data_IF_277702108070
#
_entry.id   IF_277702108070
#
_cell.length_a   1.000
_cell.length_b   1.000
_cell.length_c   1.000
_cell.angle_alpha   90.00
_cell.angle_beta   90.00
_cell.angle_gamma   90.00
#
_symmetry.space_group_name_H-M   'P 1'
#
loop_
_entity.id
_entity.type
_entity.pdbx_description
1 polymer ?
#
# COMPACT_ATOMS: atom_id res chain seq x y z
N UNK A 1 -49.89 16.89 34.08
CA UNK A 1 -50.16 15.42 33.58
C UNK A 1 -50.01 14.89 34.80
N UNK A 2 -51.39 14.47 34.86
CA UNK A 2 -51.37 13.18 35.78
C UNK A 2 -50.65 11.67 35.40
N UNK A 3 -49.81 11.62 36.00
CA UNK A 3 -48.89 10.01 36.19
C UNK A 3 -50.36 8.74 35.55
N UNK A 4 -51.31 9.08 36.86
CA UNK A 4 -52.39 8.28 36.68
C UNK A 4 -53.11 8.16 35.19
N UNK A 5 -53.07 9.17 34.39
CA UNK A 5 -53.93 8.99 33.05
C UNK A 5 -53.00 8.45 32.23
N UNK A 6 -51.90 7.70 32.38
CA UNK A 6 -51.13 7.43 31.19
C UNK A 6 -52.01 5.57 30.81
N UNK A 7 -52.61 5.50 30.07
CA UNK A 7 -53.80 4.04 30.01
C UNK A 7 -52.78 3.06 29.37
N UNK A 8 -51.41 3.73 28.64
CA UNK A 8 -50.40 3.00 27.97
C UNK A 8 -49.08 3.21 28.38
N UNK A 9 -48.26 2.47 28.87
CA UNK A 9 -46.72 2.65 28.60
C UNK A 9 -45.89 3.80 28.20
N UNK A 10 -46.46 4.32 26.93
CA UNK A 10 -45.76 5.81 26.51
C UNK A 10 -46.73 6.78 26.16
N UNK A 11 -46.16 7.39 26.39
CA UNK A 11 -46.53 9.48 25.75
C UNK A 11 -46.30 9.30 24.68
N UNK A 12 -47.74 9.76 23.88
CA UNK A 12 -47.27 10.10 22.15
C UNK A 12 -47.00 11.53 22.15
N UNK A 13 -45.55 11.29 21.00
CA UNK A 13 -44.92 12.32 20.07
C UNK A 13 -45.17 13.68 20.89
N UNK A 14 -46.82 14.08 20.38
CA UNK A 14 -47.32 15.48 20.29
C UNK A 14 -47.74 16.05 21.45
N UNK A 15 -47.62 15.14 22.16
CA UNK A 15 -47.74 15.46 24.04
C UNK A 15 -46.09 14.82 24.97
N UNK A 16 -45.03 15.41 24.16
CA UNK A 16 -43.48 15.14 24.28
C UNK A 16 -43.30 13.56 25.28
N UNK A 17 -44.05 13.20 24.97
CA UNK A 17 -43.28 11.66 24.43
C UNK A 17 -42.68 10.99 23.55
N UNK A 18 -42.10 9.86 23.58
CA UNK A 18 -40.84 9.13 22.57
C UNK A 18 -41.72 8.39 21.72
N UNK A 19 -43.01 8.11 22.29
CA UNK A 19 -43.81 6.93 21.18
C UNK A 19 -43.12 5.54 21.58
N UNK A 20 -41.75 5.49 22.06
CA UNK A 20 -40.90 4.45 22.52
C UNK A 20 -40.97 3.52 23.38
N UNK A 21 -41.34 2.55 23.45
CA UNK A 21 -41.68 1.93 25.05
C UNK A 21 -40.78 0.51 25.71
N UNK A 22 -39.34 0.98 24.84
CA UNK A 22 -38.26 -0.19 25.59
C UNK A 22 -36.86 0.73 24.82
N UNK A 23 -35.79 0.23 26.04
CA UNK A 23 -34.42 0.76 25.35
C UNK A 23 -33.98 -0.06 25.69
N UNK A 24 -32.63 -0.78 24.94
CA UNK A 24 -31.73 -1.27 25.61
C UNK A 24 -30.24 -0.03 25.82
N UNK A 25 -29.59 -0.24 26.32
CA UNK A 25 -28.23 0.04 26.50
C UNK A 25 -27.48 0.34 25.25
N UNK A 26 -26.86 1.75 25.46
CA UNK A 26 -26.42 1.96 23.98
C UNK A 26 -27.16 2.41 22.63
N UNK A 27 -28.88 2.19 22.80
CA UNK A 27 -29.56 2.96 22.16
C UNK A 27 -29.73 4.73 21.67
N UNK A 28 -29.95 4.78 20.19
CA UNK A 28 -30.17 6.73 20.14
C UNK A 28 -30.81 6.90 20.26
N UNK A 29 -31.61 7.83 20.36
CA UNK A 29 -32.72 8.71 20.37
C UNK A 29 -32.49 9.72 19.12
N UNK A 30 -33.15 9.42 17.73
CA UNK A 30 -32.89 10.79 17.06
C UNK A 30 -34.37 11.06 16.33
N UNK A 31 -34.07 12.20 16.00
CA UNK A 31 -35.52 12.90 14.98
C UNK A 31 -35.62 12.47 13.76
N UNK A 32 -36.54 11.62 13.24
CA UNK A 32 -36.51 11.05 12.68
C UNK A 32 -37.66 11.67 11.22
N UNK A 33 -37.94 12.56 11.71
CA UNK A 33 -38.78 13.40 10.45
C UNK A 33 -38.93 14.87 11.69
N UNK A 34 -40.43 15.72 11.38
CA UNK A 34 -40.24 16.93 12.04
C UNK A 34 -41.13 16.54 12.96
N UNK A 35 -42.00 15.73 13.42
CA UNK A 35 -42.81 15.51 14.75
C UNK A 35 -42.58 14.19 14.79
N UNK A 36 -41.51 13.25 14.58
CA UNK A 36 -41.29 12.14 14.46
C UNK A 36 -40.01 11.81 15.56
N UNK A 37 -39.75 11.48 16.52
CA UNK A 37 -38.79 10.23 17.01
C UNK A 37 -38.29 9.43 16.80
N UNK A 38 -36.85 8.56 16.52
CA UNK A 38 -36.79 7.23 15.80
C UNK A 38 -35.66 6.98 16.90
N UNK A 39 -35.69 5.20 17.12
CA UNK A 39 -34.90 4.89 17.88
C UNK A 39 -33.89 4.44 17.36
N UNK A 40 -32.40 4.39 17.10
CA UNK A 40 -31.79 3.55 16.91
C UNK A 40 -31.07 2.66 17.82
N UNK A 41 -31.39 1.57 17.12
CA UNK A 41 -30.94 0.15 18.06
C UNK A 41 -29.63 0.45 18.37
N UNK A 42 -28.86 -0.02 19.46
CA UNK A 42 -27.43 -0.02 19.85
C UNK A 42 -26.66 -1.42 18.48
N UNK A 43 -25.84 -1.25 18.39
CA UNK A 43 -24.47 -2.06 17.63
C UNK A 43 -24.70 -3.05 17.93
N UNK A 44 -24.10 -4.30 17.72
CA UNK A 44 -23.81 -5.88 18.84
C UNK A 44 -22.26 -5.73 17.79
N UNK A 45 -21.13 -4.76 17.57
CA UNK A 45 -20.24 -4.88 17.55
C UNK A 45 -19.99 -2.90 17.23
N UNK A 46 -18.63 -3.20 17.51
CA UNK A 46 -17.63 -1.42 17.74
C UNK A 46 -18.09 -0.93 16.20
N UNK A 47 -19.08 0.25 15.77
CA UNK A 47 -19.60 0.77 14.99
C UNK A 47 -19.37 2.35 14.88
N UNK A 48 -19.33 3.46 13.87
CA UNK A 48 -19.47 4.63 13.80
C UNK A 48 -20.85 5.18 13.52
N UNK A 49 -21.30 5.92 14.29
CA UNK A 49 -22.51 6.51 14.22
C UNK A 49 -22.41 7.15 12.20
N UNK A 50 -23.46 6.90 11.34
CA UNK A 50 -23.36 7.72 10.37
C UNK A 50 -24.62 8.36 10.07
N UNK A 51 -24.38 9.59 9.65
CA UNK A 51 -25.77 10.30 8.54
C UNK A 51 -25.85 10.68 7.55
N UNK A 52 -26.75 9.81 6.83
CA UNK A 52 -27.01 10.32 5.38
C UNK A 52 -27.59 11.56 5.29
N UNK A 53 -27.08 11.47 3.81
CA UNK A 53 -28.32 13.35 3.55
C UNK A 53 -29.39 13.35 3.21
N UNK A 54 -30.13 12.00 3.56
CA UNK A 54 -31.58 12.07 3.63
C UNK A 54 -31.51 12.49 5.44
N UNK A 55 -30.57 12.94 6.30
CA UNK A 55 -31.09 12.50 7.64
C UNK A 55 -31.37 11.65 8.23
N UNK A 56 -31.10 10.22 7.93
CA UNK A 56 -31.37 8.88 8.21
C UNK A 56 -29.69 8.43 9.06
N UNK A 57 -29.81 8.37 10.58
CA UNK A 57 -28.83 7.63 11.13
C UNK A 57 -28.45 5.75 11.08
N UNK A 58 -27.54 5.78 10.85
CA UNK A 58 -27.31 4.26 11.11
C UNK A 58 -25.63 3.77 11.62
N UNK A 59 -26.04 2.77 11.67
CA UNK A 59 -24.71 2.50 12.38
C UNK A 59 -23.73 2.03 10.80
N UNK A 60 -22.38 2.65 10.80
CA UNK A 60 -21.42 2.07 9.64
C UNK A 60 -20.30 0.73 10.32
N UNK A 61 -19.43 0.76 9.58
CA UNK A 61 -18.50 0.28 9.85
C UNK A 61 -16.80 1.09 9.75
N UNK A 62 -16.34 1.32 10.86
CA UNK A 62 -15.21 2.55 10.28
C UNK A 62 -14.74 1.51 9.18
N UNK A 63 -14.74 2.77 8.34
CA UNK A 63 -14.19 2.39 6.85
C UNK A 63 -12.90 2.20 7.07
N UNK A 64 -12.27 1.79 6.98
CA UNK A 64 -10.50 0.92 6.86
C UNK A 64 -10.41 2.33 6.29
N UNK A 65 -9.06 2.73 6.94
CA UNK A 65 -8.15 3.50 5.59
C UNK A 65 -8.05 3.21 4.07
N UNK A 66 -8.12 3.65 3.16
CA UNK A 66 -7.47 3.15 2.04
C UNK A 66 -6.15 1.86 2.01
N UNK A 67 -5.36 1.95 2.78
CA UNK A 67 -4.39 1.25 3.17
C UNK A 67 -4.79 0.00 3.89
N UNK A 68 -4.52 -1.20 3.38
CA UNK A 68 -4.74 -2.61 3.85
C UNK A 68 -3.79 -3.19 4.50
N UNK A 69 -2.71 -3.42 4.08
CA UNK A 69 -1.39 -3.69 4.62
C UNK A 69 -0.28 -2.99 3.76
N UNK A 70 1.09 -3.52 5.26
CA UNK A 70 1.87 -2.66 4.72
C UNK A 70 2.97 -3.86 4.97
N UNK A 71 4.20 -3.95 3.55
CA UNK A 71 4.75 -5.31 4.10
C UNK A 71 6.53 -4.69 3.42
N UNK A 72 7.09 -4.64 4.09
CA UNK A 72 8.53 -3.81 3.62
C UNK A 72 9.52 -5.17 3.33
N UNK A 73 11.00 -4.96 2.93
CA UNK A 73 11.60 -5.80 3.26
C UNK A 73 12.76 -4.74 2.96
N UNK A 74 14.09 -5.14 3.66
CA UNK A 74 14.94 -3.56 4.29
C UNK A 74 16.26 -4.75 4.08
N UNK A 75 17.36 -4.63 2.97
CA UNK A 75 18.49 -4.91 2.96
C UNK A 75 19.83 -3.74 3.18
N UNK A 76 20.53 -4.92 4.17
CA UNK A 76 21.80 -4.10 4.24
C UNK A 76 23.23 -4.04 4.07
N UNK A 77 23.16 -5.34 3.53
CA UNK A 77 24.18 -5.89 3.02
C UNK A 77 24.23 -5.87 1.42
N UNK A 78 25.35 -6.17 0.78
CA UNK A 78 25.64 -5.33 -0.41
C UNK A 78 25.92 -6.77 -1.72
N UNK A 79 25.81 -6.66 -3.02
CA UNK A 79 25.91 -7.70 -3.63
C UNK A 79 26.57 -7.20 -5.13
N UNK A 80 26.98 -8.28 -5.65
CA UNK A 80 27.41 -7.72 -7.18
C UNK A 80 26.86 -8.70 -8.45
N UNK A 81 26.81 -8.12 -9.30
CA UNK A 81 26.32 -9.24 -10.60
C UNK A 81 27.45 -8.76 -11.99
N UNK A 82 28.30 -9.30 -12.13
CA UNK A 82 28.84 -9.53 -13.32
C UNK A 82 28.52 -9.97 -14.91
N UNK A 83 27.63 -10.46 -15.20
CA UNK A 83 26.55 -11.52 -16.26
C UNK A 83 25.49 -10.41 -16.70
N UNK A 84 26.07 -10.61 -18.05
CA UNK A 84 24.91 -9.62 -18.91
C UNK A 84 23.65 -10.13 -19.28
N UNK A 85 22.88 -10.56 -18.24
CA UNK A 85 21.81 -11.14 -18.57
C UNK A 85 20.64 -10.60 -17.48
N UNK A 86 19.47 -10.73 -17.08
CA UNK A 86 18.55 -9.86 -16.27
C UNK A 86 18.72 -11.66 -14.94
N UNK A 87 18.94 -10.95 -13.67
CA UNK A 87 19.02 -11.89 -13.03
C UNK A 87 17.87 -11.30 -11.35
N UNK A 88 17.60 -11.97 -10.63
CA UNK A 88 16.89 -11.69 -9.13
C UNK A 88 18.38 -10.49 -8.66
N UNK A 89 17.53 -9.42 -7.61
CA UNK A 89 18.97 -8.73 -6.97
C UNK A 89 18.72 -9.58 -5.39
N UNK A 90 19.42 -10.23 -4.91
CA UNK A 90 19.27 -10.96 -3.61
C UNK A 90 18.68 -10.49 -2.51
N UNK A 91 17.55 -10.20 -2.00
CA UNK A 91 16.43 -9.50 -0.54
C UNK A 91 15.89 -8.52 -1.48
N UNK A 92 15.83 -8.17 -2.72
CA UNK A 92 15.21 -7.40 -3.36
C UNK A 92 13.75 -7.41 -3.40
N UNK A 93 13.05 -8.27 -2.93
CA UNK A 93 11.90 -9.25 -2.78
C UNK A 93 11.06 -9.19 -1.63
N UNK A 94 9.69 -8.90 -1.93
CA UNK A 94 8.14 -8.74 -1.25
C UNK A 94 7.04 -9.83 -1.54
N UNK A 95 6.46 -10.35 -0.61
CA UNK A 95 5.00 -10.80 -0.84
C UNK A 95 4.12 -10.25 -0.30
N UNK A 96 3.24 -10.37 -0.63
CA UNK A 96 1.36 -9.87 0.02
C UNK A 96 0.54 -10.58 -0.82
N UNK A 97 -0.11 -10.93 0.15
CA UNK A 97 -1.36 -11.64 -0.07
C UNK A 97 -2.74 -10.63 -0.04
N UNK A 98 -3.27 -10.02 -1.37
CA UNK A 98 -4.14 -9.08 -1.28
C UNK A 98 -5.66 -9.48 -0.85
N UNK A 99 -6.26 -8.74 -0.09
CA UNK A 99 -7.38 -9.03 0.75
C UNK A 99 -8.78 -9.00 -0.05
N UNK A 100 -8.56 -8.27 -1.47
CA UNK A 100 -9.76 -8.56 -2.35
C UNK A 100 -9.39 -8.39 -3.97
N UNK A 101 -9.69 -8.79 -4.84
CA UNK A 101 -9.50 -8.90 -6.32
C UNK A 101 -8.94 -7.34 -6.58
N UNK A 102 -10.07 -6.54 -6.15
CA UNK A 102 -9.96 -5.66 -6.75
C UNK A 102 -9.16 -4.35 -5.93
N UNK A 103 -8.57 -5.15 -4.99
CA UNK A 103 -7.31 -4.45 -4.25
C UNK A 103 -6.16 -3.82 -5.26
N UNK A 104 -5.62 -2.90 -4.98
CA UNK A 104 -4.34 -2.60 -5.62
C UNK A 104 -2.93 -2.40 -4.90
N UNK A 105 -1.35 -2.83 -5.34
CA UNK A 105 -0.78 -2.71 -4.92
C UNK A 105 0.57 -1.57 -5.00
N UNK A 106 0.37 -0.72 -3.80
CA UNK A 106 1.29 0.34 -4.47
C UNK A 106 2.76 0.09 -4.04
N UNK A 107 3.96 -0.36 -5.23
CA UNK A 107 5.42 -0.78 -4.99
C UNK A 107 6.13 0.34 -4.77
N UNK A 108 6.83 0.47 -3.83
CA UNK A 108 7.86 1.86 -3.87
C UNK A 108 9.23 0.75 -3.26
N UNK A 109 10.02 1.32 -3.87
CA UNK A 109 11.61 0.89 -3.83
C UNK A 109 12.58 2.12 -3.64
N UNK A 110 13.54 1.83 -2.97
CA UNK A 110 14.57 2.41 -2.94
C UNK A 110 15.79 1.44 -3.27
N UNK A 111 16.94 1.68 -4.12
CA UNK A 111 17.88 0.63 -4.55
C UNK A 111 19.07 2.02 -5.22
N UNK A 112 20.05 2.16 -3.98
CA UNK A 112 21.97 2.64 -4.21
C UNK A 112 22.51 1.54 -5.17
N UNK A 113 22.44 1.72 -6.40
CA UNK A 113 23.11 1.34 -7.43
C UNK A 113 24.50 2.04 -7.96
N UNK A 114 25.33 1.23 -8.55
CA UNK A 114 26.50 1.80 -8.77
C UNK A 114 27.26 0.25 -10.00
N UNK A 115 27.52 0.82 -11.19
CA UNK A 115 28.00 0.22 -12.22
C UNK A 115 29.52 0.00 -12.56
N UNK A 116 29.92 -0.55 -13.17
CA UNK A 116 31.83 -0.28 -13.31
C UNK A 116 31.37 1.38 -14.80
N UNK A 117 32.64 1.63 -14.65
CA UNK A 117 32.78 3.18 -15.29
C UNK A 117 32.80 2.90 -16.89
N UNK A 118 31.84 3.83 -17.03
CA UNK A 118 31.67 3.66 -18.99
C UNK A 118 30.55 2.44 -19.14
N UNK A 119 29.96 1.80 -18.46
CA UNK A 119 29.08 1.08 -18.78
C UNK A 119 27.20 1.39 -18.03
N UNK A 120 26.38 0.73 -18.89
CA UNK A 120 24.72 0.88 -18.33
C UNK A 120 24.71 -0.21 -17.51
N UNK A 121 23.93 0.26 -16.27
CA UNK A 121 23.04 -0.66 -15.36
C UNK A 121 21.61 -0.53 -15.34
N UNK A 122 20.80 -1.72 -15.30
CA UNK A 122 19.84 -1.56 -15.47
C UNK A 122 18.99 -2.11 -14.48
N UNK A 123 17.87 -1.87 -13.46
CA UNK A 123 16.92 -2.33 -12.82
C UNK A 123 14.99 -2.55 -13.28
N UNK A 124 15.06 -4.07 -13.04
CA UNK A 124 13.28 -4.48 -13.46
C UNK A 124 12.40 -4.94 -12.52
N UNK A 125 11.32 -3.83 -12.20
CA UNK A 125 10.20 -4.67 -11.26
C UNK A 125 9.69 -5.64 -12.10
N UNK A 126 9.80 -7.06 -11.65
CA UNK A 126 8.54 -8.13 -11.76
C UNK A 126 7.78 -8.98 -10.57
N UNK A 127 6.07 -8.72 -10.77
CA UNK A 127 5.52 -9.45 -10.11
C UNK A 127 5.46 -10.88 -10.44
N UNK A 128 5.62 -11.53 -9.51
CA UNK A 128 6.03 -13.05 -10.12
C UNK A 128 7.24 -13.36 -11.18
N UNK A 129 6.49 -13.68 -12.42
CA UNK A 129 7.24 -13.40 -13.55
C UNK A 129 6.97 -12.24 -14.78
N UNK A 130 5.65 -11.48 -14.45
CA UNK A 130 5.08 -10.25 -14.99
C UNK A 130 6.22 -9.26 -14.93
N UNK A 131 6.92 -8.84 -16.14
CA UNK A 131 7.26 -7.36 -16.24
C UNK A 131 6.63 -6.36 -15.76
N UNK A 132 6.70 -5.03 -14.85
CA UNK A 132 5.88 -4.00 -14.44
C UNK A 132 6.82 -2.80 -15.25
N UNK A 133 6.01 -1.99 -15.02
CA UNK A 133 6.39 -0.64 -15.44
C UNK A 133 8.03 -0.27 -15.94
N UNK A 134 8.05 -1.19 -17.05
CA UNK A 134 8.89 -1.33 -18.19
C UNK A 134 8.83 -0.02 -19.36
N UNK A 135 9.73 0.76 -19.83
CA UNK A 135 9.47 1.22 -20.61
C UNK A 135 9.54 0.52 -22.26
N UNK A 136 8.86 1.41 -23.44
CA UNK A 136 8.41 0.72 -24.45
C UNK A 136 9.77 -0.05 -25.36
N UNK A 137 9.08 -0.96 -26.14
CA UNK A 137 10.60 -1.57 -26.97
C UNK A 137 10.79 -0.71 -28.05
N UNK A 138 12.15 0.03 -28.22
CA UNK A 138 12.52 0.62 -28.80
C UNK A 138 14.00 -0.02 -29.67
N UNK A 139 14.10 -0.72 -30.80
CA UNK A 139 15.56 -1.29 -31.29
C UNK A 139 16.21 -2.19 -30.13
N UNK A 140 17.28 -2.06 -30.17
CA UNK A 140 18.27 -2.74 -29.20
C UNK A 140 17.98 -2.53 -27.72
N UNK A 141 17.64 -1.28 -27.49
CA UNK A 141 17.30 -1.00 -26.38
C UNK A 141 17.03 -1.68 -24.99
N UNK A 142 17.41 -2.22 -23.66
CA UNK A 142 17.17 -2.71 -23.05
C UNK A 142 15.61 -1.78 -22.12
N UNK A 143 14.66 -2.81 -22.31
CA UNK A 143 13.14 -2.28 -21.52
C UNK A 143 13.30 -2.22 -20.00
N UNK A 144 13.36 -1.36 -18.99
CA UNK A 144 14.24 -1.23 -17.49
C UNK A 144 12.77 -0.61 -17.01
N UNK A 145 12.67 -0.79 -15.71
CA UNK A 145 11.86 0.25 -15.33
C UNK A 145 13.17 1.59 -14.90
N UNK A 146 13.90 1.33 -14.28
CA UNK A 146 15.33 2.25 -14.28
C UNK A 146 16.58 1.84 -15.18
N UNK A 147 16.98 2.92 -15.15
CA UNK A 147 18.70 2.25 -16.32
C UNK A 147 19.62 3.77 -15.53
N UNK A 148 20.68 3.21 -15.42
CA UNK A 148 22.04 4.45 -15.51
C UNK A 148 23.26 4.12 -15.99
N UNK A 149 24.05 5.07 -16.67
CA UNK A 149 25.00 5.04 -17.30
C UNK A 149 26.52 5.74 -16.07
N UNK A 150 27.34 5.15 -15.92
CA UNK A 150 28.09 5.67 -14.84
C UNK A 150 29.41 6.21 -15.83
N UNK A 151 30.26 7.07 -15.24
CA UNK A 151 31.71 7.79 -15.22
C UNK A 151 32.75 7.44 -14.85
N UNK A 152 32.22 6.98 -13.09
CA UNK A 152 33.36 6.98 -12.10
C UNK A 152 32.62 5.45 -11.43
N UNK A 153 33.93 4.87 -10.69
CA UNK A 153 33.31 3.89 -10.29
C UNK A 153 33.03 3.95 -8.58
N UNK A 154 33.61 5.42 -8.21
CA UNK A 154 33.24 5.40 -6.50
C UNK A 154 31.71 6.48 -6.95
N UNK A 155 31.11 6.49 -8.54
CA UNK A 155 29.87 6.70 -7.88
C UNK A 155 28.46 5.84 -7.76
N UNK A 156 27.77 6.50 -7.46
CA UNK A 156 26.38 5.50 -7.42
C UNK A 156 25.14 6.36 -7.81
N UNK A 157 24.13 5.97 -7.37
CA UNK A 157 22.65 6.23 -7.55
C UNK A 157 21.45 5.79 -6.87
N UNK A 158 20.94 6.36 -5.77
CA UNK A 158 19.56 5.73 -5.50
C UNK A 158 18.52 5.69 -6.69
N UNK A 159 17.98 4.61 -7.50
CA UNK A 159 17.21 4.44 -8.26
C UNK A 159 15.60 3.87 -7.21
N UNK A 160 15.02 5.05 -6.77
CA UNK A 160 13.85 4.98 -5.99
C UNK A 160 12.93 5.45 -7.50
N UNK A 161 11.58 4.31 -7.29
CA UNK A 161 10.49 4.22 -8.10
C UNK A 161 9.42 4.09 -7.11
N UNK A 162 8.45 4.36 -7.95
CA UNK A 162 6.70 4.01 -7.58
C UNK A 162 5.87 3.81 -8.61
N UNK A 163 5.48 2.73 -8.24
CA UNK A 163 4.11 1.62 -9.21
C UNK A 163 3.19 1.51 -8.92
N UNK A 164 1.89 1.99 -9.40
CA UNK A 164 0.24 1.46 -8.81
C UNK A 164 0.09 0.15 -9.32
N UNK A 165 0.05 -1.13 -9.06
CA UNK A 165 0.03 -2.43 -9.94
C UNK A 165 -1.72 -2.92 -9.46
N UNK A 166 -2.07 -3.49 -10.26
CA UNK A 166 -3.93 -4.28 -10.13
C UNK A 166 -3.76 -5.95 -10.50
N UNK A 167 -3.19 -6.35 -9.45
CA UNK A 167 -2.77 -8.00 -9.67
C UNK A 167 -4.24 -8.79 -9.78
N UNK A 168 -5.71 -8.43 -9.43
CA UNK A 168 -6.14 -8.97 -9.71
C UNK A 168 -6.72 -10.24 -9.35
N UNK A 169 -5.89 -10.43 -7.76
CA UNK A 169 -6.16 -12.39 -7.21
C UNK A 169 -6.03 -11.89 -5.47
N UNK A 170 -6.54 -12.19 -4.86
CA UNK A 170 -6.31 -12.83 -3.97
C UNK A 170 -5.26 -13.69 -2.93
N UNK A 171 -4.60 -14.54 -4.03
CA UNK A 171 -3.31 -15.46 -3.68
C UNK A 171 -2.07 -14.46 -3.55
N UNK A 172 -1.15 -14.98 -2.67
CA UNK A 172 0.23 -14.27 -2.69
C UNK A 172 0.73 -14.07 -3.59
N UNK A 173 1.53 -12.86 -4.07
CA UNK A 173 1.99 -12.42 -5.27
C UNK A 173 3.36 -11.91 -4.28
N UNK A 174 4.46 -12.08 -5.10
CA UNK A 174 5.61 -11.87 -5.36
C UNK A 174 6.46 -10.55 -6.10
N UNK A 175 6.29 -9.52 -5.36
CA UNK A 175 7.08 -7.93 -6.42
C UNK A 175 8.84 -8.23 -5.38
N UNK A 176 9.79 -8.38 -6.42
CA UNK A 176 10.65 -8.71 -6.93
C UNK A 176 11.58 -7.32 -7.60
N UNK A 177 12.90 -7.25 -7.21
CA UNK A 177 13.76 -6.45 -8.17
C UNK A 177 14.30 -7.51 -9.14
N UNK A 178 15.06 -7.25 -10.31
CA UNK A 178 16.21 -7.32 -11.16
C UNK A 178 17.31 -6.58 -11.43
N UNK A 179 18.26 -7.12 -11.96
CA UNK A 179 19.47 -6.26 -12.22
C UNK A 179 19.81 -6.50 -13.47
N UNK A 180 20.67 -5.94 -14.60
CA UNK A 180 21.38 -6.21 -15.66
C UNK A 180 22.47 -5.28 -16.37
N UNK A 181 23.38 -5.62 -16.01
CA UNK A 181 25.03 -4.80 -15.81
C UNK A 181 25.24 -4.85 -17.72
N UNK A 182 25.62 -4.00 -18.52
CA UNK A 182 25.89 -4.00 -19.48
C UNK A 182 27.55 -4.49 -19.97
N UNK A 183 26.70 -5.67 -21.14
CA UNK A 183 28.23 -6.69 -21.43
C UNK A 183 28.99 -7.16 -20.13
N UNK A 184 30.54 -6.41 -19.63
CA UNK A 184 31.42 -7.18 -19.47
C UNK A 184 30.93 -6.38 -17.73
N UNK A 185 30.55 -5.11 -17.32
CA UNK A 185 30.46 -4.81 -16.17
C UNK A 185 29.99 -5.27 -15.21
N UNK A 186 30.03 -4.71 -13.93
CA UNK A 186 30.02 -5.45 -12.75
C UNK A 186 28.60 -4.01 -12.05
N UNK A 187 27.55 -5.01 -11.51
CA UNK A 187 26.60 -3.58 -11.13
C UNK A 187 26.53 -3.85 -9.59
N UNK A 188 26.50 -3.62 -9.09
CA UNK A 188 26.26 -3.32 -7.52
C UNK A 188 25.22 -3.09 -6.64
N UNK A 189 24.98 -3.66 -5.73
CA UNK A 189 24.19 -2.65 -4.43
C UNK A 189 24.44 -2.21 -3.34
N UNK A 190 24.21 -1.31 -2.49
CA UNK A 190 24.07 -1.23 -1.31
C UNK A 190 25.46 -0.41 -1.09
N UNK A 191 26.42 -0.64 -2.56
CA UNK A 191 28.08 0.22 -1.99
C UNK A 191 28.29 0.50 -3.24
N UNK A 192 29.47 1.33 -3.27
CA UNK A 192 30.14 1.39 -5.53
C UNK A 192 30.57 -0.09 -5.52
N UNK A 193 31.14 -0.07 -6.50
CA UNK A 193 31.68 -1.16 -7.23
C UNK A 193 33.08 -1.37 -6.82
N UNK A 194 33.95 0.25 -6.97
CA UNK A 194 35.05 0.55 -6.50
C UNK A 194 35.34 -0.29 -5.11
N UNK A 195 34.09 -0.05 -3.96
CA UNK A 195 34.22 -0.66 -2.47
C UNK A 195 35.55 -0.19 -1.83
N UNK A 196 36.18 0.57 -2.01
CA UNK A 196 37.86 1.18 -1.47
C UNK A 196 37.27 1.41 -0.08
N UNK A 197 38.08 1.15 0.77
CA UNK A 197 38.06 1.95 2.45
C UNK A 197 38.16 3.34 2.29
N UNK A 198 37.48 4.02 2.04
CA UNK A 198 37.45 5.51 1.99
C UNK A 198 35.62 6.33 2.76
N UNK A 199 35.78 7.53 3.06
CA UNK A 199 34.75 8.06 3.09
C UNK A 199 33.71 8.19 2.77
N UNK A 200 34.19 8.19 1.20
CA UNK A 200 33.33 8.64 -0.27
C UNK A 200 32.81 7.16 -0.34
N UNK A 201 32.96 5.92 0.04
CA UNK A 201 32.16 5.40 -0.23
C UNK A 201 30.98 4.37 0.81
N UNK A 202 29.92 4.70 0.47
CA UNK A 202 29.01 4.81 1.59
C UNK A 202 28.49 3.15 1.22
N UNK A 203 27.91 2.94 2.28
CA UNK A 203 27.00 1.33 2.75
C UNK A 203 26.18 1.78 2.44
N UNK A 204 24.68 1.58 2.12
CA UNK A 204 23.29 1.93 1.82
C UNK A 204 22.60 0.68 2.58
N UNK A 205 21.57 1.73 2.97
CA UNK A 205 20.18 0.29 2.82
C UNK A 205 19.63 0.54 1.84
N UNK A 206 18.85 -0.17 1.27
CA UNK A 206 18.09 -0.53 0.09
C UNK A 206 16.32 -1.27 0.64
N UNK A 207 15.33 -0.96 0.13
CA UNK A 207 14.53 -1.49 0.40
C UNK A 207 13.37 -1.41 -0.49
N UNK A 208 12.37 -2.45 -0.45
CA UNK A 208 11.25 -2.58 -1.19
C UNK A 208 9.96 -2.77 -0.23
N UNK A 209 8.73 -1.71 -0.78
CA UNK A 209 7.55 -1.85 0.18
C UNK A 209 6.68 -2.09 -0.92
N UNK A 210 5.56 -2.75 -0.46
CA UNK A 210 4.55 -2.85 -0.76
C UNK A 210 3.07 -2.78 0.19
N UNK A 211 2.18 -1.45 -0.98
CA UNK A 211 1.09 -1.16 0.74
C UNK A 211 0.23 -1.41 -0.61
N UNK A 212 -1.15 -2.31 0.33
CA UNK A 212 -2.14 -2.70 -0.48
C UNK A 212 -3.36 -1.19 -0.74
N UNK A 213 -3.71 -1.34 -1.46
CA UNK A 213 -4.46 0.18 -1.47
C UNK A 213 -6.17 -0.71 -1.66
N UNK A 214 -6.65 -0.63 -0.85
CA UNK A 214 -8.39 -0.62 -0.61
C UNK A 214 -9.30 -0.13 -1.87
N UNK A 215 -9.77 -0.75 -2.73
CA UNK A 215 -11.17 -0.72 -3.33
C UNK A 215 -12.07 0.58 -2.98
#
# INVERSE_FOLDING_TARGET
LNAANLTTNTVAVARGGTNIGTYATGDILYASGATTLGKLNAPGSDKFLKNTSAGTLSWADAGGGKIGQVVQTVITDTATYGTAAWADISGMTVSITPSAADSKILVMTDAFISVTTGYGGHIKLLRDSTELYVGDAAGSRSQASKGAVYYHSASGFSLGFQYLDSPATTSATTYKLQWYPENTATIAIGRTVGDGDAIYNSRTANSITVMEVLA
#
